data_IF_002520527628
#
_entry.id   IF_002520527628
#
_cell.length_a   1.000
_cell.length_b   1.000
_cell.length_c   1.000
_cell.angle_alpha   90.00
_cell.angle_beta   90.00
_cell.angle_gamma   90.00
#
_symmetry.space_group_name_H-M   'P 1'
#
loop_
_entity.id
_entity.type
_entity.pdbx_description
1 polymer ?
#
# COMPACT_ATOMS: atom_id res chain seq x y z
N UNK A 1 71.63 17.50 5.03
CA UNK A 1 70.74 18.18 4.80
C UNK A 1 69.60 18.06 4.14
N UNK A 2 69.82 16.90 3.54
CA UNK A 2 68.49 16.86 2.16
C UNK A 2 67.92 15.58 2.89
N UNK A 3 68.18 14.70 3.06
CA UNK A 3 67.46 13.34 3.95
C UNK A 3 65.88 13.85 5.38
N UNK A 4 66.95 14.62 5.87
CA UNK A 4 65.58 15.42 7.01
C UNK A 4 64.77 16.32 6.47
N UNK A 5 64.39 16.70 5.10
CA UNK A 5 63.39 18.01 4.61
C UNK A 5 62.66 16.20 3.90
N UNK A 6 63.05 15.43 3.82
CA UNK A 6 61.94 14.66 2.90
C UNK A 6 61.33 13.61 3.80
N UNK A 7 61.82 12.91 5.32
CA UNK A 7 61.17 12.23 5.99
C UNK A 7 59.88 13.42 6.75
N UNK A 8 60.38 14.46 7.39
CA UNK A 8 59.98 15.65 7.57
C UNK A 8 58.38 15.89 6.44
N UNK A 9 58.24 16.10 4.72
CA UNK A 9 57.56 15.74 3.91
C UNK A 9 56.64 14.71 4.49
N UNK A 10 57.21 13.60 4.36
CA UNK A 10 56.25 12.57 4.58
C UNK A 10 55.28 11.94 6.00
N UNK A 11 56.28 12.49 6.70
CA UNK A 11 55.22 12.55 7.89
C UNK A 11 54.32 14.22 7.72
N UNK A 12 54.25 15.02 7.29
CA UNK A 12 53.51 15.79 7.09
C UNK A 12 51.81 15.40 6.24
N UNK A 13 52.37 14.38 5.26
CA UNK A 13 51.80 13.49 4.42
C UNK A 13 50.74 12.82 4.84
N UNK A 14 51.43 11.69 5.81
CA UNK A 14 50.67 11.35 6.48
C UNK A 14 49.85 11.90 7.27
N UNK A 15 49.42 12.93 7.98
CA UNK A 15 48.87 13.88 8.86
C UNK A 15 47.34 14.54 8.03
N UNK A 16 47.64 14.28 6.49
CA UNK A 16 46.71 15.03 5.18
C UNK A 16 45.94 13.76 4.95
N UNK A 17 46.11 12.29 5.09
CA UNK A 17 45.61 11.48 4.74
C UNK A 17 44.42 10.97 5.56
N UNK A 18 44.09 10.86 6.34
CA UNK A 18 43.08 10.90 7.38
C UNK A 18 42.13 11.77 7.31
N UNK A 19 41.64 11.12 6.16
CA UNK A 19 40.10 12.24 5.41
C UNK A 19 39.34 12.22 6.89
N UNK A 20 39.30 13.30 7.39
CA UNK A 20 37.38 13.34 8.26
C UNK A 20 36.56 12.22 7.87
N UNK A 21 36.38 11.63 9.05
CA UNK A 21 35.01 10.16 8.39
C UNK A 21 33.82 11.18 8.07
N UNK A 22 33.66 10.79 6.86
CA UNK A 22 32.27 11.57 6.08
C UNK A 22 31.11 10.56 6.72
N UNK A 23 30.83 11.53 7.66
CA UNK A 23 29.43 11.01 8.41
C UNK A 23 28.34 11.04 7.15
N UNK A 24 27.87 9.63 6.50
CA UNK A 24 26.66 9.60 5.87
C UNK A 24 25.29 9.75 6.60
N UNK A 25 24.63 10.71 5.79
CA UNK A 25 23.26 10.61 5.86
C UNK A 25 22.64 9.70 6.11
N UNK A 26 22.51 9.14 7.60
CA UNK A 26 21.48 7.91 7.35
C UNK A 26 19.85 8.38 7.18
N UNK A 27 19.36 7.61 6.18
CA UNK A 27 17.68 7.33 6.25
C UNK A 27 17.64 6.12 7.36
N UNK A 28 16.67 6.40 7.78
CA UNK A 28 15.66 5.29 9.16
C UNK A 28 14.96 5.26 8.03
N UNK A 29 14.21 3.84 8.51
CA UNK A 29 12.84 3.25 7.72
C UNK A 29 12.76 2.27 9.06
N UNK A 30 11.35 2.40 9.32
CA UNK A 30 10.21 1.54 10.28
C UNK A 30 9.40 0.48 9.38
N UNK A 31 9.31 -0.86 9.88
CA UNK A 31 8.49 -1.75 9.54
C UNK A 31 6.79 -1.62 10.09
N UNK A 32 6.37 -0.95 9.26
CA UNK A 32 5.10 -0.22 9.38
C UNK A 32 4.06 -1.28 9.72
N UNK A 33 4.00 -2.36 8.59
CA UNK A 33 2.76 -3.44 8.76
C UNK A 33 2.52 -4.02 9.88
N UNK A 34 3.22 -4.04 10.61
CA UNK A 34 3.00 -4.78 12.16
C UNK A 34 2.13 -3.43 13.13
N UNK A 35 2.01 -2.16 12.63
CA UNK A 35 1.13 -1.15 12.73
C UNK A 35 -0.33 -1.69 12.18
N UNK A 36 -0.53 -2.08 10.63
CA UNK A 36 -1.77 -2.41 10.36
C UNK A 36 -2.65 -3.77 10.32
N UNK A 37 -1.37 -4.33 10.90
CA UNK A 37 -2.61 -5.93 10.99
C UNK A 37 -3.35 -5.75 12.21
N UNK A 38 -3.97 -4.75 12.97
CA UNK A 38 -4.74 -4.62 13.84
C UNK A 38 -5.79 -4.47 12.70
N UNK A 39 -7.23 -5.03 12.88
CA UNK A 39 -8.36 -5.35 12.49
C UNK A 39 -9.21 -3.95 12.98
N UNK A 40 -9.68 -3.29 11.99
CA UNK A 40 -10.50 -2.03 11.83
C UNK A 40 -11.93 -2.19 12.65
N UNK A 41 -12.04 -1.88 13.84
CA UNK A 41 -13.38 -2.73 14.62
C UNK A 41 -14.68 -1.78 13.72
N UNK A 42 -14.60 -0.58 13.63
CA UNK A 42 -15.71 0.32 13.13
C UNK A 42 -15.30 1.46 12.04
N UNK A 43 -15.96 1.90 11.21
CA UNK A 43 -15.67 3.10 10.25
C UNK A 43 -15.06 2.38 8.81
N UNK A 44 -13.99 3.66 8.41
CA UNK A 44 -12.85 3.76 7.58
C UNK A 44 -12.15 4.25 7.94
N UNK A 45 -10.90 3.95 7.53
CA UNK A 45 -9.47 4.49 7.77
C UNK A 45 -8.44 4.40 6.39
N UNK A 46 -8.16 5.80 6.29
CA UNK A 46 -7.55 6.21 5.07
C UNK A 46 -6.41 6.87 5.18
N UNK A 47 -5.12 6.27 4.90
CA UNK A 47 -3.24 6.95 4.80
C UNK A 47 -2.85 7.41 3.81
N UNK A 48 -2.46 8.19 4.11
CA UNK A 48 -0.93 8.70 3.03
C UNK A 48 0.05 8.17 3.77
N UNK A 49 1.27 7.62 2.88
CA UNK A 49 2.05 7.13 3.39
C UNK A 49 3.18 7.49 2.71
N UNK A 50 3.69 7.64 2.99
CA UNK A 50 5.92 7.95 2.80
C UNK A 50 6.47 6.79 2.87
N UNK A 51 7.65 6.11 1.97
CA UNK A 51 8.38 5.46 2.07
C UNK A 51 8.88 3.99 1.09
N UNK A 52 8.80 2.91 1.46
CA UNK A 52 8.73 1.24 0.45
C UNK A 52 8.01 0.57 1.04
N UNK A 53 7.79 -0.03 -0.18
CA UNK A 53 7.16 -1.40 -0.46
C UNK A 53 8.50 -2.64 -0.99
N UNK A 54 8.28 -3.98 -0.08
CA UNK A 54 9.49 -4.93 -0.95
C UNK A 54 8.46 -5.81 -1.51
N UNK A 55 8.48 -6.19 -2.85
CA UNK A 55 7.70 -6.59 -3.77
C UNK A 55 8.41 -8.28 -3.99
N UNK A 56 7.32 -9.85 -3.81
CA UNK A 56 7.52 -10.41 -3.95
C UNK A 56 6.81 -10.73 -5.58
N UNK A 57 5.66 -10.36 -5.11
CA UNK A 57 4.90 -11.00 -6.61
C UNK A 57 4.11 -10.07 -7.10
N UNK A 58 4.13 -8.88 -7.22
CA UNK A 58 3.47 -7.68 -7.52
C UNK A 58 2.42 -7.08 -6.55
N UNK A 59 2.25 -7.06 -5.39
CA UNK A 59 1.49 -6.74 -4.18
C UNK A 59 2.36 -6.32 -3.28
N UNK A 60 2.02 -5.20 -2.84
CA UNK A 60 2.57 -4.66 -1.16
C UNK A 60 1.79 -5.31 -0.35
N UNK A 61 2.30 -6.60 0.16
CA UNK A 61 1.75 -7.53 1.16
C UNK A 61 2.60 -7.33 2.58
N UNK A 62 2.23 -6.41 3.18
CA UNK A 62 2.71 -6.38 4.51
C UNK A 62 4.33 -6.49 4.66
N UNK A 63 4.59 -5.68 3.69
CA UNK A 63 6.36 -5.09 3.84
C UNK A 63 6.32 -3.35 3.18
N UNK A 64 5.78 -2.83 4.05
CA UNK A 64 5.54 -1.81 3.88
C UNK A 64 6.29 -1.14 4.55
N UNK A 65 7.31 -0.24 4.52
CA UNK A 65 8.13 0.58 5.48
C UNK A 65 7.91 2.13 5.30
N UNK A 66 8.31 2.80 6.31
CA UNK A 66 7.67 4.21 6.39
C UNK A 66 9.27 4.88 6.82
N UNK A 67 9.40 5.81 6.40
CA UNK A 67 10.67 7.02 6.72
C UNK A 67 10.61 7.34 7.70
N UNK A 68 11.61 7.17 8.71
CA UNK A 68 11.81 8.65 9.98
C UNK A 68 11.28 10.12 9.40
N UNK A 69 10.43 10.87 9.55
CA UNK A 69 10.80 11.89 9.66
C UNK A 69 12.13 12.80 9.73
N UNK A 70 12.71 12.06 10.95
CA UNK A 70 14.23 12.81 11.81
C UNK A 70 15.74 12.73 11.15
N UNK A 71 15.50 11.92 9.68
CA UNK A 71 16.13 11.45 8.73
C UNK A 71 15.68 12.15 7.46
N UNK A 72 14.90 12.65 7.47
CA UNK A 72 14.78 13.59 6.20
C UNK A 72 14.89 14.91 6.50
N UNK A 73 15.38 15.76 5.37
CA UNK A 73 15.36 17.22 4.91
C UNK A 73 14.24 17.93 5.71
N UNK A 74 14.71 18.95 5.74
CA UNK A 74 13.31 20.01 6.36
C UNK A 74 12.22 20.66 5.45
N UNK A 75 12.92 20.42 3.98
CA UNK A 75 11.32 20.48 3.01
C UNK A 75 10.87 19.27 2.55
N UNK A 76 11.73 17.85 3.43
CA UNK A 76 10.65 16.45 3.00
C UNK A 76 10.10 16.33 4.26
N UNK A 77 10.40 16.56 5.24
CA UNK A 77 9.33 16.56 6.18
C UNK A 77 7.88 16.84 6.43
N UNK A 78 8.21 18.09 5.37
CA UNK A 78 6.89 19.19 5.47
C UNK A 78 6.04 18.40 4.41
N UNK A 79 6.25 17.36 3.80
CA UNK A 79 5.34 16.92 2.71
C UNK A 79 4.53 15.81 3.59
N UNK A 80 4.63 15.38 4.81
CA UNK A 80 3.44 14.02 5.62
C UNK A 80 4.34 12.78 5.82
N UNK A 81 5.06 12.40 6.04
CA UNK A 81 5.27 11.17 5.89
C UNK A 81 4.16 10.12 5.97
N UNK A 82 3.55 10.59 7.25
CA UNK A 82 2.74 9.73 7.46
C UNK A 82 1.27 10.47 7.75
N UNK A 83 0.14 10.32 6.91
CA UNK A 83 -1.09 11.29 7.76
C UNK A 83 -2.32 10.35 7.29
N UNK A 84 -3.12 10.18 8.75
CA UNK A 84 -4.21 9.20 8.89
C UNK A 84 -5.07 10.14 8.98
N UNK A 85 -6.58 9.82 8.09
CA UNK A 85 -8.05 9.93 8.11
C UNK A 85 -8.73 8.79 9.19
N UNK A 86 -9.34 9.45 9.52
CA UNK A 86 -10.59 8.25 10.25
C UNK A 86 -11.76 8.60 10.39
N UNK A 87 -12.64 7.81 9.96
CA UNK A 87 -14.18 8.48 9.45
C UNK A 87 -15.31 7.30 10.29
N UNK A 88 -15.78 7.73 11.14
CA UNK A 88 -17.06 7.27 10.98
C UNK A 88 -18.31 6.84 10.63
N UNK A 89 -18.72 5.57 10.01
CA UNK A 89 -19.29 5.79 8.95
C UNK A 89 -21.44 6.06 9.12
N UNK A 90 -21.16 5.68 10.39
CA UNK A 90 -22.62 6.28 10.49
C UNK A 90 -22.98 7.40 10.71
N UNK A 91 -22.00 8.33 11.18
CA UNK A 91 -22.29 9.73 11.27
C UNK A 91 -21.33 10.76 10.50
N UNK A 92 -20.72 10.16 9.37
CA UNK A 92 -19.35 10.41 8.80
C UNK A 92 -18.76 11.99 9.43
N UNK A 93 -18.26 12.18 11.09
CA UNK A 93 -17.47 12.55 12.05
C UNK A 93 -16.43 11.91 11.25
N UNK A 94 -15.42 12.77 11.05
CA UNK A 94 -13.42 12.04 10.77
C UNK A 94 -12.95 12.84 11.69
N UNK A 95 -11.64 12.42 11.73
CA UNK A 95 -10.29 13.07 12.64
C UNK A 95 -9.56 12.45 11.70
N UNK A 96 -8.59 13.69 11.33
CA UNK A 96 -6.92 13.23 11.13
C UNK A 96 -5.90 13.38 11.99
N UNK A 97 -5.06 12.64 11.77
CA UNK A 97 -3.44 12.61 12.56
C UNK A 97 -2.42 12.76 11.56
N UNK A 98 -1.77 13.58 12.34
CA UNK A 98 -0.53 13.36 11.56
C UNK A 98 0.48 14.09 12.08
N UNK A 99 1.79 14.76 12.16
CA UNK A 99 3.01 14.94 12.79
C UNK A 99 3.68 13.58 14.05
N UNK A 100 4.16 12.73 13.09
CA UNK A 100 4.49 11.48 13.55
C UNK A 100 5.86 11.52 14.09
N UNK A 101 6.27 10.87 14.75
CA UNK A 101 7.36 10.55 16.02
C UNK A 101 7.44 9.31 16.41
N UNK A 102 8.41 8.15 16.00
CA UNK A 102 9.11 7.22 17.07
C UNK A 102 9.60 7.38 18.20
N UNK A 103 8.82 6.39 19.12
CA UNK A 103 9.56 6.94 20.62
C UNK A 103 9.21 4.69 20.91
N UNK A 104 10.93 4.42 20.92
CA UNK A 104 10.94 3.07 21.73
C UNK A 104 10.09 2.04 20.36
N UNK A 105 10.54 2.52 19.06
CA UNK A 105 10.20 1.60 17.84
C UNK A 105 8.65 1.26 17.56
N UNK A 106 7.87 2.67 18.14
CA UNK A 106 6.44 2.50 18.37
C UNK A 106 5.91 4.11 17.60
N UNK A 107 5.05 3.68 16.43
CA UNK A 107 4.53 4.92 16.29
C UNK A 107 3.30 5.95 16.91
N UNK A 108 3.59 7.45 17.02
CA UNK A 108 2.91 8.10 17.19
C UNK A 108 2.47 9.37 16.70
N UNK A 109 1.09 9.67 16.54
CA UNK A 109 0.72 10.64 16.31
C UNK A 109 0.49 11.89 16.93
N UNK A 110 1.10 13.05 16.93
CA UNK A 110 1.68 14.31 18.03
C UNK A 110 0.17 14.97 17.64
N UNK A 111 -0.63 15.31 16.52
CA UNK A 111 -1.24 16.18 15.67
C UNK A 111 -2.29 15.25 15.58
N UNK A 112 -3.73 16.14 15.81
CA UNK A 112 -5.07 15.61 15.47
C UNK A 112 -5.53 16.68 15.32
N UNK A 113 -7.10 16.76 14.33
CA UNK A 113 -8.17 17.83 14.45
C UNK A 113 -9.33 16.83 13.57
N UNK A 114 -10.07 17.42 14.12
CA UNK A 114 -11.76 17.06 13.50
C UNK A 114 -11.98 17.80 11.46
N UNK A 115 -12.17 17.07 11.18
CA UNK A 115 -13.10 17.08 9.30
C UNK A 115 -13.86 17.00 9.10
N UNK A 116 -14.24 18.30 8.47
CA UNK A 116 -15.83 18.23 7.72
C UNK A 116 -15.62 17.47 6.35
N UNK A 117 -16.15 16.80 6.28
CA UNK A 117 -16.61 15.94 4.66
C UNK A 117 -17.49 16.54 3.77
N UNK A 118 -17.17 16.85 2.99
CA UNK A 118 -17.97 17.23 1.62
C UNK A 118 -18.86 15.91 1.45
N UNK A 119 -20.32 16.18 0.93
CA UNK A 119 -20.89 15.17 0.48
C UNK A 119 -20.27 14.26 -0.54
N UNK A 120 -19.98 14.92 -1.83
CA UNK A 120 -19.32 13.88 -2.16
C UNK A 120 -17.68 13.29 -1.75
N UNK A 121 -17.01 13.69 -0.84
CA UNK A 121 -16.48 12.70 0.01
C UNK A 121 -17.06 11.30 0.15
N UNK A 122 -18.35 11.52 1.16
CA UNK A 122 -19.04 10.77 2.08
C UNK A 122 -19.39 10.04 0.99
N UNK A 123 -20.17 10.20 0.04
CA UNK A 123 -20.27 9.39 -1.23
C UNK A 123 -19.54 8.21 -1.89
N UNK A 124 -17.83 8.98 -2.02
CA UNK A 124 -17.09 8.00 -2.68
C UNK A 124 -16.79 7.49 -1.60
N UNK A 125 -16.46 7.62 -0.18
CA UNK A 125 -16.39 6.53 0.89
C UNK A 125 -16.67 5.38 0.77
N UNK A 126 -18.24 5.59 1.09
CA UNK A 126 -19.29 4.63 0.57
C UNK A 126 -19.20 3.56 -0.53
N UNK A 127 -19.29 4.34 -1.78
CA UNK A 127 -18.52 3.20 -3.00
C UNK A 127 -17.30 2.82 -2.72
N UNK A 128 -16.31 3.53 -2.54
CA UNK A 128 -14.74 2.55 -2.28
C UNK A 128 -15.05 1.28 -1.15
N UNK A 129 -15.10 1.70 -0.20
CA UNK A 129 -16.11 0.76 0.96
C UNK A 129 -16.76 -0.25 0.06
N UNK A 130 -17.87 -0.05 -0.51
CA UNK A 130 -18.58 -1.41 -1.48
C UNK A 130 -17.70 -2.30 -2.37
N UNK A 131 -16.60 -1.50 -3.13
CA UNK A 131 -16.09 -1.93 -3.90
C UNK A 131 -14.61 -2.87 -3.06
N UNK A 132 -14.24 -2.85 -1.90
CA UNK A 132 -13.59 -3.50 -0.97
C UNK A 132 -13.92 -4.71 -0.92
N UNK A 133 -15.04 -4.52 -0.18
CA UNK A 133 -16.04 -5.44 0.11
C UNK A 133 -15.97 -6.62 -1.08
N UNK A 134 -16.11 -6.30 -2.70
CA UNK A 134 -16.13 -7.24 -3.61
C UNK A 134 -14.48 -7.76 -3.49
N UNK A 135 -14.01 -6.91 -3.55
CA UNK A 135 -12.72 -7.00 -4.11
C UNK A 135 -11.86 -8.39 -2.67
N UNK A 136 -11.80 -7.98 -1.34
CA UNK A 136 -11.82 -8.64 -0.57
C UNK A 136 -12.43 -10.15 -0.31
N UNK A 137 -13.69 -10.03 -0.80
CA UNK A 137 -14.19 -11.28 -1.23
C UNK A 137 -14.19 -11.97 -2.28
N UNK A 138 -13.44 -11.73 -3.42
CA UNK A 138 -12.62 -12.12 -4.56
C UNK A 138 -11.52 -12.82 -4.07
N UNK A 139 -10.74 -11.95 -3.24
CA UNK A 139 -9.43 -12.45 -2.77
C UNK A 139 -9.27 -13.71 -1.61
N UNK A 140 -10.18 -13.89 -1.33
CA UNK A 140 -10.69 -14.83 -0.14
C UNK A 140 -11.34 -16.16 -0.73
N UNK A 141 -11.13 -16.27 -2.28
CA UNK A 141 -11.93 -17.46 -3.09
C UNK A 141 -11.05 -18.68 -2.65
N UNK A 142 -11.25 -19.58 -2.31
CA UNK A 142 -10.56 -20.80 -2.14
C UNK A 142 -10.53 -21.31 -3.46
N UNK A 143 -9.45 -21.59 -4.69
CA UNK A 143 -8.91 -21.99 -5.64
C UNK A 143 -8.77 -23.47 -5.98
N UNK A 144 -9.52 -24.37 -6.36
CA UNK A 144 -8.73 -25.75 -7.12
C UNK A 144 -7.78 -25.55 -8.29
N UNK A 145 -6.84 -25.47 -7.75
CA UNK A 145 -5.51 -25.79 -9.39
C UNK A 145 -5.35 -27.04 -9.49
N UNK A 146 -5.92 -27.08 -11.18
CA UNK A 146 -5.79 -28.28 -11.70
C UNK A 146 -4.55 -28.99 -11.65
N UNK A 147 -4.05 -29.98 -11.50
CA UNK A 147 -2.77 -30.94 -11.31
C UNK A 147 -1.82 -30.94 -12.57
N UNK A 148 -2.64 -30.44 -13.64
CA UNK A 148 -1.88 -30.30 -14.65
C UNK A 148 -1.71 -28.95 -15.31
N UNK A 149 -1.96 -27.52 -14.49
CA UNK A 149 -1.59 -26.36 -14.74
C UNK A 149 -0.67 -26.21 -13.61
N UNK A 150 -0.50 -27.28 -12.18
CA UNK A 150 0.48 -27.69 -11.53
C UNK A 150 2.15 -27.52 -12.21
N UNK A 151 1.96 -28.50 -12.89
CA UNK A 151 3.03 -28.91 -13.82
C UNK A 151 3.46 -28.01 -14.84
N UNK A 152 2.46 -27.52 -14.96
CA UNK A 152 2.93 -25.97 -16.45
C UNK A 152 3.57 -24.99 -15.10
N UNK A 153 3.32 -24.70 -14.15
CA UNK A 153 3.75 -23.85 -13.49
C UNK A 153 5.06 -24.23 -12.71
N UNK A 154 5.08 -25.29 -12.78
CA UNK A 154 6.83 -25.94 -12.38
C UNK A 154 7.78 -25.75 -13.26
N UNK A 155 7.44 -25.71 -14.94
CA UNK A 155 7.84 -25.48 -15.88
C UNK A 155 8.56 -23.84 -16.13
N UNK A 156 7.82 -22.79 -15.77
CA UNK A 156 8.31 -21.85 -15.78
C UNK A 156 9.34 -21.31 -14.77
N UNK A 157 10.83 -21.88 -14.69
CA UNK A 157 12.05 -20.82 -14.30
C UNK A 157 12.12 -20.39 -13.27
N UNK A 158 11.34 -20.16 -12.11
CA UNK A 158 11.46 -19.35 -10.95
C UNK A 158 11.95 -20.05 -9.70
N UNK A 159 11.88 -21.17 -9.46
CA UNK A 159 11.57 -21.92 -8.34
C UNK A 159 13.06 -22.31 -7.63
N UNK A 160 14.41 -22.53 -8.78
CA UNK A 160 15.67 -22.97 -8.91
C UNK A 160 16.71 -22.31 -8.04
N UNK A 161 17.07 -20.77 -8.28
CA UNK A 161 17.82 -20.50 -7.86
C UNK A 161 17.23 -19.33 -6.67
N UNK A 162 17.54 -19.60 -5.53
CA UNK A 162 17.85 -18.79 -4.11
C UNK A 162 17.86 -17.64 -4.40
N UNK A 163 17.84 -16.81 -4.63
CA UNK A 163 17.52 -14.81 -4.53
C UNK A 163 15.88 -14.61 -5.42
N UNK A 164 14.98 -14.46 -4.38
CA UNK A 164 13.70 -13.29 -4.84
C UNK A 164 14.98 -12.25 -5.03
N UNK A 165 14.79 -11.85 -5.90
CA UNK A 165 15.33 -10.13 -5.88
C UNK A 165 14.38 -9.47 -5.30
N UNK A 166 13.83 -8.80 -3.77
CA UNK A 166 13.27 -8.36 -3.82
C UNK A 166 13.85 -6.79 -3.66
N UNK A 167 12.60 -6.50 -4.84
CA UNK A 167 12.69 -4.75 -5.25
C UNK A 167 11.72 -3.96 -3.96
N UNK A 168 13.00 -3.02 -3.89
CA UNK A 168 12.34 -1.96 -2.84
C UNK A 168 11.55 -0.80 -4.14
N UNK A 169 10.92 -1.02 -3.58
CA UNK A 169 9.59 0.06 -4.61
C UNK A 169 9.43 1.08 -3.52
N UNK A 170 10.07 2.61 -3.69
CA UNK A 170 9.80 3.89 -2.90
C UNK A 170 8.74 4.36 -3.64
N UNK A 171 7.36 4.99 -3.15
CA UNK A 171 6.12 5.89 -3.13
C UNK A 171 5.83 6.15 -2.35
N UNK A 172 4.64 7.00 -2.77
CA UNK A 172 3.52 7.55 -1.65
C UNK A 172 2.37 6.12 -2.00
N UNK A 173 2.24 5.46 -0.71
CA UNK A 173 0.95 4.49 -0.61
C UNK A 173 -0.35 4.77 0.02
N UNK A 174 -0.97 4.61 -0.58
CA UNK A 174 -2.34 5.08 0.16
C UNK A 174 -2.97 3.88 0.64
N UNK A 175 -2.95 3.61 1.84
CA UNK A 175 -3.53 2.51 2.86
C UNK A 175 -5.23 2.45 3.04
N UNK A 176 -5.77 1.77 2.47
CA UNK A 176 -7.40 1.73 3.15
C UNK A 176 -7.45 0.77 4.74
N UNK A 177 -8.09 1.03 5.50
CA UNK A 177 -8.93 -0.34 6.00
C UNK A 177 -9.77 0.14 6.07
N UNK A 178 -10.85 -0.88 6.13
CA UNK A 178 -12.73 -0.92 6.70
C UNK A 178 -12.26 -2.31 7.47
N UNK A 179 -13.54 -2.80 8.59
CA UNK A 179 -13.87 -3.90 9.39
C UNK A 179 -14.46 -5.01 8.33
N UNK A 180 -14.45 -4.69 7.32
CA UNK A 180 -14.83 -6.25 6.31
C UNK A 180 -13.85 -7.07 5.67
N UNK A 181 -12.48 -5.92 5.79
CA UNK A 181 -11.00 -6.95 5.08
C UNK A 181 -10.72 -7.69 6.18
N UNK A 182 -10.61 -8.77 5.00
CA UNK A 182 -9.67 -10.05 5.51
C UNK A 182 -8.42 -9.52 5.76
N UNK A 183 -7.69 -10.74 6.96
CA UNK A 183 -6.04 -10.80 6.81
C UNK A 183 -5.20 -10.31 5.47
N UNK A 184 -4.15 -9.14 5.07
CA UNK A 184 -3.65 -8.45 6.41
C UNK A 184 -4.66 -7.52 6.80
N UNK A 185 -5.54 -7.46 6.89
CA UNK A 185 -7.09 -6.40 7.00
C UNK A 185 -6.68 -4.51 6.45
N UNK A 186 -6.03 -4.45 5.19
CA UNK A 186 -5.68 -3.81 4.86
C UNK A 186 -5.47 -3.54 3.12
N UNK A 187 -6.21 -2.65 2.47
CA UNK A 187 -5.69 -2.54 1.09
C UNK A 187 -4.22 -1.21 0.95
N UNK A 188 -3.94 -1.79 -0.20
CA UNK A 188 -2.61 -0.78 -0.48
C UNK A 188 -2.73 -0.22 -1.88
N UNK A 189 -2.33 1.14 -2.01
CA UNK A 189 -2.21 1.42 -3.23
C UNK A 189 -0.85 2.10 -3.81
N UNK A 190 -0.38 1.64 -4.63
CA UNK A 190 0.90 2.50 -5.22
C UNK A 190 0.45 3.91 -5.86
N UNK A 191 0.25 5.03 -5.39
CA UNK A 191 -0.46 6.24 -5.83
C UNK A 191 0.51 6.61 -6.64
N UNK A 192 2.18 7.00 -6.92
CA UNK A 192 2.92 7.30 -8.16
C UNK A 192 3.14 7.06 -8.71
N UNK A 193 3.05 5.29 -9.24
CA UNK A 193 3.12 4.41 -9.99
C UNK A 193 1.25 4.12 -10.56
N UNK A 194 0.92 4.75 -10.28
CA UNK A 194 -0.69 4.51 -10.81
C UNK A 194 -0.38 4.76 -12.39
N UNK A 195 -0.72 3.84 -13.41
CA UNK A 195 -1.75 3.94 -15.09
C UNK A 195 -2.62 4.86 -15.32
N UNK A 196 -2.36 5.89 -15.33
CA UNK A 196 -3.56 7.01 -15.40
C UNK A 196 -3.67 6.76 -16.87
N UNK A 197 -3.57 6.14 -18.06
CA UNK A 197 -4.08 5.79 -19.20
C UNK A 197 -5.18 4.96 -18.92
N UNK A 198 -5.24 3.57 -17.93
CA UNK A 198 -5.62 2.98 -17.33
C UNK A 198 -6.75 3.10 -16.36
N UNK A 199 -6.55 3.66 -16.11
CA UNK A 199 -7.60 4.80 -14.55
C UNK A 199 -8.86 5.31 -15.07
N UNK A 200 -8.50 5.65 -16.13
CA UNK A 200 -9.68 6.58 -16.59
C UNK A 200 -10.60 5.33 -17.46
N UNK A 201 -10.61 4.28 -17.88
CA UNK A 201 -11.38 3.47 -18.23
C UNK A 201 -12.71 3.83 -17.57
N UNK A 202 -14.04 3.43 -18.24
CA UNK A 202 -15.08 3.54 -17.78
C UNK A 202 -15.40 2.16 -16.92
N UNK A 203 -16.39 2.34 -15.56
CA UNK A 203 -16.96 1.03 -15.63
C UNK A 203 -18.23 0.74 -16.34
N UNK A 204 -17.98 -0.75 -16.85
CA UNK A 204 -19.48 -0.97 -17.98
C UNK A 204 -19.97 -2.53 -16.78
N UNK A 205 -19.66 -2.56 -16.12
CA UNK A 205 -19.98 -3.73 -15.33
C UNK A 205 -21.46 -3.40 -14.31
N UNK A 206 -22.06 -4.33 -13.91
CA UNK A 206 -22.87 -4.15 -12.77
C UNK A 206 -23.10 -3.71 -11.98
N UNK A 207 -24.36 -2.75 -11.73
CA UNK A 207 -24.06 -1.90 -10.28
C UNK A 207 -23.59 -2.72 -9.29
N UNK A 208 -22.56 -1.92 -8.14
CA UNK A 208 -21.70 -2.21 -7.31
C UNK A 208 -22.62 -3.43 -6.51
N UNK A 209 -23.92 -3.05 -5.94
CA UNK A 209 -24.94 -4.16 -5.24
C UNK A 209 -25.57 -5.54 -5.82
N UNK A 210 -25.40 -5.46 -7.38
CA UNK A 210 -25.89 -6.46 -8.22
C UNK A 210 -24.72 -7.65 -8.44
N UNK A 211 -23.38 -6.86 -8.41
CA UNK A 211 -21.83 -7.89 -8.54
C UNK A 211 -21.67 -8.01 -7.61
N UNK A 212 -21.65 -7.76 -6.60
CA UNK A 212 -21.90 -8.10 -5.13
C UNK A 212 -23.10 -9.56 -4.33
N UNK A 213 -23.96 -9.20 -4.84
CA UNK A 213 -25.05 -10.49 -4.67
C UNK A 213 -24.55 -11.55 -6.12
N UNK A 214 -24.41 -11.41 -7.43
CA UNK A 214 -23.86 -12.00 -8.33
C UNK A 214 -23.02 -12.89 -7.75
N UNK A 215 -21.89 -11.96 -7.34
CA UNK A 215 -20.63 -12.90 -6.22
C UNK A 215 -20.80 -13.96 -5.42
N UNK A 216 -21.79 -13.89 -4.69
CA UNK A 216 -22.04 -14.33 -3.56
C UNK A 216 -22.88 -15.64 -3.95
N UNK A 217 -23.37 -15.39 -4.99
CA UNK A 217 -23.95 -16.39 -5.63
C UNK A 217 -23.17 -17.64 -6.76
N UNK A 218 -22.30 -17.11 -7.67
CA UNK A 218 -21.51 -17.41 -7.83
C UNK A 218 -20.81 -18.35 -7.07
N UNK A 219 -20.27 -18.08 -5.95
CA UNK A 219 -19.20 -18.91 -4.74
C UNK A 219 -20.13 -19.96 -4.19
N UNK A 220 -21.16 -19.58 -3.79
CA UNK A 220 -22.28 -20.83 -3.07
C UNK A 220 -22.72 -21.46 -4.59
N UNK A 221 -22.71 -21.59 -5.62
CA UNK A 221 -23.21 -22.50 -7.02
C UNK A 221 -22.07 -23.43 -6.90
N UNK A 222 -20.83 -22.86 -7.41
CA UNK A 222 -19.70 -23.41 -7.64
C UNK A 222 -18.47 -23.99 -6.86
N UNK A 223 -18.77 -23.88 -5.72
CA UNK A 223 -17.77 -24.42 -4.58
C UNK A 223 -18.03 -26.09 -4.39
N UNK A 224 -16.76 -26.75 -4.62
CA UNK A 224 -17.08 -28.17 -4.11
C UNK A 224 -16.98 -28.59 -2.41
N UNK A 225 -17.01 -29.74 -2.50
CA UNK A 225 -16.99 -30.13 -1.43
C UNK A 225 -15.89 -29.69 -0.32
N UNK A 226 -14.65 -29.42 -0.78
CA UNK A 226 -13.69 -29.47 -0.22
C UNK A 226 -13.68 -27.20 -0.01
N UNK A 227 -15.09 -26.71 -0.51
CA UNK A 227 -15.27 -25.48 -0.60
C UNK A 227 -14.05 -24.77 -1.64
N UNK A 228 -13.70 -24.85 -2.52
CA UNK A 228 -12.92 -24.62 -3.14
C UNK A 228 -13.67 -24.38 -4.19
N UNK A 229 -13.09 -23.36 -5.48
CA UNK A 229 -13.91 -23.40 -6.68
C UNK A 229 -13.12 -23.74 -8.11
N UNK A 230 -13.28 -24.12 -8.79
CA UNK A 230 -12.51 -24.87 -9.92
C UNK A 230 -11.77 -23.49 -10.79
N UNK A 231 -10.26 -23.77 -10.87
CA UNK A 231 -9.72 -22.30 -11.62
C UNK A 231 -10.30 -22.03 -12.89
N UNK A 232 -10.92 -22.44 -13.54
CA UNK A 232 -11.49 -22.51 -14.89
C UNK A 232 -12.77 -21.73 -15.21
N UNK A 233 -13.33 -22.03 -13.76
CA UNK A 233 -14.40 -20.66 -13.51
C UNK A 233 -13.98 -19.64 -12.92
N UNK A 234 -12.96 -19.90 -11.91
CA UNK A 234 -12.77 -18.25 -11.09
C UNK A 234 -12.64 -17.41 -12.40
N UNK A 235 -11.62 -17.76 -13.09
CA UNK A 235 -10.81 -17.20 -14.40
C UNK A 235 -11.95 -16.70 -15.04
N UNK A 236 -13.09 -17.35 -15.44
CA UNK A 236 -14.00 -17.09 -16.53
C UNK A 236 -14.67 -15.81 -15.69
N UNK A 237 -15.17 -16.12 -14.34
CA UNK A 237 -15.98 -14.85 -13.84
C UNK A 237 -14.70 -13.39 -13.56
N UNK A 238 -13.87 -13.65 -13.23
CA UNK A 238 -12.35 -12.26 -13.10
C UNK A 238 -12.39 -11.69 -14.22
N UNK A 239 -12.14 -12.31 -15.36
CA UNK A 239 -12.49 -12.09 -17.03
C UNK A 239 -13.38 -11.20 -17.38
N UNK A 240 -14.72 -11.78 -17.15
CA UNK A 240 -15.77 -11.15 -17.50
C UNK A 240 -16.54 -10.20 -16.53
N UNK A 241 -16.58 -10.48 -15.58
CA UNK A 241 -17.18 -9.67 -14.52
C UNK A 241 -16.17 -8.62 -13.50
N UNK A 242 -15.07 -8.74 -13.84
CA UNK A 242 -13.52 -7.78 -13.30
C UNK A 242 -13.01 -6.92 -13.94
N UNK A 243 -12.60 -7.58 -14.81
CA UNK A 243 -10.96 -6.89 -15.89
C UNK A 243 -11.53 -6.68 -16.96
N UNK A 244 -12.24 -7.21 -18.08
CA UNK A 244 -13.27 -6.63 -19.01
C UNK A 244 -14.09 -5.47 -18.69
N UNK A 245 -14.78 -5.53 -17.14
CA UNK A 245 -15.92 -4.43 -17.02
C UNK A 245 -14.75 -3.10 -16.54
N UNK A 246 -13.82 -3.11 -16.18
CA UNK A 246 -12.69 -2.16 -15.51
C UNK A 246 -12.89 -1.91 -14.34
N UNK A 247 -12.95 -3.12 -13.89
CA UNK A 247 -13.59 -2.69 -12.39
C UNK A 247 -12.44 -1.94 -11.32
N UNK A 248 -11.34 -2.69 -11.41
CA UNK A 248 -9.57 -2.33 -10.72
C UNK A 248 -9.44 -0.79 -11.02
N UNK A 249 -9.64 -0.41 -12.48
CA UNK A 249 -9.32 1.14 -12.60
C UNK A 249 -10.73 1.74 -12.47
N UNK A 250 -11.75 1.32 -12.20
CA UNK A 250 -12.72 2.44 -11.21
C UNK A 250 -12.45 2.59 -10.05
N UNK A 251 -11.65 1.39 -9.01
CA UNK A 251 -11.83 1.52 -8.02
C UNK A 251 -10.72 2.38 -7.56
N UNK A 252 -9.15 1.98 -8.65
CA UNK A 252 -8.23 3.20 -8.23
C UNK A 252 -8.48 4.64 -8.33
N UNK A 253 -9.37 4.66 -9.51
CA UNK A 253 -10.19 6.28 -10.38
C UNK A 253 -10.83 7.01 -8.41
N UNK A 254 -11.71 5.99 -8.11
CA UNK A 254 -12.38 6.63 -7.00
C UNK A 254 -11.52 7.02 -5.73
N UNK A 255 -10.27 5.91 -5.38
CA UNK A 255 -9.09 6.21 -4.29
C UNK A 255 -8.31 7.83 -4.65
N UNK A 256 -8.05 7.80 -5.69
CA UNK A 256 -7.11 9.16 -6.72
C UNK A 256 -7.89 10.02 -6.26
N UNK A 257 -9.42 10.30 -6.55
CA UNK A 257 -10.23 11.18 -6.67
C UNK A 257 -11.03 11.68 -5.07
N UNK A 258 -10.73 10.72 -4.49
CA UNK A 258 -10.89 10.44 -2.81
C UNK A 258 -9.66 11.42 -2.72
N UNK A 259 -8.21 11.04 -3.04
CA UNK A 259 -7.45 11.24 -2.17
C UNK A 259 -7.40 13.24 -2.37
N UNK A 260 -7.70 13.52 -3.96
CA UNK A 260 -7.36 14.72 -4.28
C UNK A 260 -8.63 15.84 -3.88
N UNK A 261 -9.76 15.33 -3.40
CA UNK A 261 -10.92 15.79 -2.63
C UNK A 261 -10.63 16.17 -1.17
N UNK A 262 -9.81 15.04 -0.64
CA UNK A 262 -9.53 15.38 0.48
C UNK A 262 -7.96 16.55 0.89
N UNK A 263 -7.05 16.85 -0.56
CA UNK A 263 -6.24 17.69 -0.11
C UNK A 263 -5.47 18.10 0.76
N UNK A 264 -5.78 19.56 1.36
CA UNK A 264 -4.74 19.56 2.81
C UNK A 264 -5.29 18.56 3.94
N UNK A 265 -6.36 17.98 3.95
CA UNK A 265 -6.66 16.91 4.80
C UNK A 265 -5.73 15.61 4.72
N UNK A 266 -5.05 15.51 3.72
CA UNK A 266 -3.85 14.11 3.59
C UNK A 266 -2.41 14.68 3.56
N UNK A 267 -2.36 16.51 3.78
CA UNK A 267 -0.88 16.97 3.51
C UNK A 267 -0.67 18.22 4.79
N UNK A 268 0.35 18.37 5.26
CA UNK A 268 0.47 19.21 5.79
C UNK A 268 0.19 21.05 5.35
N UNK A 269 -0.28 21.70 5.93
CA UNK A 269 -0.18 23.47 5.66
C UNK A 269 1.54 23.53 6.01
#
# INVERSE_FOLDING_TARGET
MRAVKIILCFLILQTIIFSKSIEMDKIVYYHYARNLVQKLETGFEIQRVRGYCEFTTGECLGSLFITDPKSLEWGERNIGVLVKLNVDLSNFKAKRYWDISFKDDKLYFNKESDVMLKDSDKERIKKIKKMLIIHNTIKNIAVSIDEADEIIRSSEDDYLFGIEDRRKIFSTYIVIKIPELSYPYFYVLDYENIDTAVMWKEYTGRSLDELNKYLKQFIAKNKDKEGKIPQKKYNEFMEKEIYETNFYSKLTKEIFELKKDLGEKLHYN
#
